data_IF_602482740939
#
_entry.id   IF_602482740939
#
_cell.length_a   1.000
_cell.length_b   1.000
_cell.length_c   1.000
_cell.angle_alpha   90.00
_cell.angle_beta   90.00
_cell.angle_gamma   90.00
#
_symmetry.space_group_name_H-M   'P 1'
#
loop_
_entity.id
_entity.type
_entity.pdbx_description
1 polymer ?
#
# COMPACT_ATOMS: atom_id res chain seq x y z
N UNK A 1 -51.51 -7.76 48.05
CA UNK A 1 -51.81 -8.78 47.93
C UNK A 1 -51.13 -8.39 46.48
N UNK A 2 -49.39 -8.64 46.09
CA UNK A 2 -49.05 -9.87 46.03
C UNK A 2 -49.02 -11.31 45.43
N UNK A 3 -48.09 -11.50 45.25
CA UNK A 3 -47.48 -12.88 44.57
C UNK A 3 -47.63 -12.91 43.06
N UNK A 4 -46.87 -13.08 41.49
CA UNK A 4 -45.79 -13.89 41.30
C UNK A 4 -45.95 -15.45 40.82
N UNK A 5 -45.66 -15.59 39.77
CA UNK A 5 -45.11 -17.00 38.51
C UNK A 5 -45.12 -16.76 37.89
N UNK A 6 -43.41 -16.43 37.10
CA UNK A 6 -42.32 -17.08 36.29
C UNK A 6 -42.69 -18.07 35.24
N UNK A 7 -41.95 -18.00 34.56
CA UNK A 7 -41.27 -18.94 33.45
C UNK A 7 -41.57 -18.65 32.24
N UNK A 8 -40.32 -18.78 31.37
CA UNK A 8 -40.18 -18.92 29.52
C UNK A 8 -39.07 -18.36 28.95
N UNK A 9 -37.39 -18.77 29.43
CA UNK A 9 -36.62 -18.20 28.38
C UNK A 9 -36.54 -18.84 27.09
N UNK A 10 -36.65 -17.93 25.83
CA UNK A 10 -35.82 -17.79 24.84
C UNK A 10 -35.01 -16.40 23.58
N UNK A 11 -33.70 -16.94 24.15
CA UNK A 11 -32.96 -16.26 23.31
C UNK A 11 -33.51 -16.16 21.48
N UNK A 12 -33.28 -14.66 21.44
CA UNK A 12 -32.38 -14.55 20.08
C UNK A 12 -32.32 -12.98 19.43
N UNK A 13 -31.20 -12.46 18.95
CA UNK A 13 -31.06 -11.94 17.91
C UNK A 13 -31.45 -10.48 18.26
N UNK A 14 -30.33 -9.34 17.96
CA UNK A 14 -29.51 -9.02 16.85
C UNK A 14 -28.85 -7.87 17.85
N UNK A 15 -28.04 -7.75 18.01
CA UNK A 15 -27.09 -6.39 18.33
C UNK A 15 -26.01 -6.34 17.55
N UNK A 16 -26.20 -5.46 16.86
CA UNK A 16 -24.96 -5.29 15.59
C UNK A 16 -25.01 -3.41 15.94
N UNK A 17 -24.26 -3.06 16.78
CA UNK A 17 -24.35 -1.67 16.70
C UNK A 17 -23.21 -0.97 16.14
N UNK A 18 -23.57 0.05 15.39
CA UNK A 18 -22.67 1.08 15.01
C UNK A 18 -21.82 1.23 15.32
N UNK A 19 -20.56 0.51 15.48
CA UNK A 19 -19.19 1.37 15.57
C UNK A 19 -18.15 1.39 14.56
N UNK A 20 -18.36 2.43 13.74
CA UNK A 20 -17.63 3.24 13.08
C UNK A 20 -16.23 3.69 14.03
N UNK A 21 -15.80 2.84 14.23
CA UNK A 21 -14.42 3.20 15.39
C UNK A 21 -13.61 4.08 14.64
N UNK A 22 -13.52 5.70 14.56
CA UNK A 22 -12.64 6.67 14.47
C UNK A 22 -10.91 5.49 15.00
N UNK A 23 -10.55 5.21 14.51
CA UNK A 23 -9.41 4.50 15.50
C UNK A 23 -7.76 5.20 14.71
N UNK A 24 -7.12 5.40 15.20
CA UNK A 24 -5.76 6.12 14.98
C UNK A 24 -4.92 5.90 15.78
N UNK A 25 -4.18 4.75 16.28
CA UNK A 25 -3.10 4.53 16.96
C UNK A 25 -1.70 4.96 16.07
N UNK A 26 -0.86 5.62 16.41
CA UNK A 26 0.14 6.32 15.81
C UNK A 26 1.42 4.95 15.88
N UNK A 27 1.26 4.13 17.40
CA UNK A 27 1.89 2.41 17.46
C UNK A 27 1.70 1.73 16.72
N UNK A 28 0.21 1.28 15.65
CA UNK A 28 0.28 0.62 15.16
C UNK A 28 1.17 0.32 13.55
N UNK A 29 1.38 1.29 13.18
CA UNK A 29 2.43 1.55 12.03
C UNK A 29 3.87 0.92 12.14
N UNK A 30 4.60 0.70 13.37
CA UNK A 30 5.17 -0.39 13.33
C UNK A 30 5.47 -1.93 13.53
N UNK A 31 4.01 -2.29 13.39
CA UNK A 31 3.41 -3.52 13.52
C UNK A 31 3.04 -4.04 11.30
N UNK A 32 2.74 -2.92 11.00
CA UNK A 32 2.60 -3.15 9.76
C UNK A 32 3.71 -3.53 8.50
N UNK A 33 3.43 -5.24 8.78
CA UNK A 33 3.88 -6.08 7.96
C UNK A 33 3.46 -6.05 6.11
N UNK A 34 4.31 -5.39 5.30
CA UNK A 34 3.92 -5.24 4.00
C UNK A 34 4.01 -6.72 3.31
N UNK A 35 2.76 -6.84 3.09
CA UNK A 35 2.22 -8.29 2.81
C UNK A 35 3.14 -8.80 0.99
N UNK A 36 3.54 -9.92 1.94
CA UNK A 36 4.91 -10.54 0.28
C UNK A 36 3.61 -10.86 -0.95
N UNK A 37 3.18 -11.34 -0.65
CA UNK A 37 1.87 -11.97 -1.90
C UNK A 37 1.50 -10.58 -2.32
N UNK A 38 0.92 -9.59 -1.94
CA UNK A 38 0.38 -8.43 -2.41
C UNK A 38 2.01 -7.87 -3.46
N UNK A 39 2.88 -7.67 -2.70
CA UNK A 39 3.98 -7.40 -3.83
C UNK A 39 4.61 -7.78 -5.16
N UNK A 40 4.54 -9.24 -4.61
CA UNK A 40 4.26 -10.22 -5.91
C UNK A 40 3.47 -10.02 -6.90
N UNK A 41 1.97 -9.65 -6.38
CA UNK A 41 0.42 -9.21 -7.70
C UNK A 41 1.45 -7.96 -8.38
N UNK A 42 1.78 -6.66 -7.35
CA UNK A 42 2.69 -5.54 -8.15
C UNK A 42 3.44 -5.88 -8.82
N UNK A 43 4.10 -6.59 -8.27
CA UNK A 43 5.70 -7.07 -9.22
C UNK A 43 5.08 -7.68 -10.93
N UNK A 44 3.96 -8.65 -10.51
CA UNK A 44 3.68 -9.34 -12.06
C UNK A 44 2.62 -7.94 -13.27
N UNK A 45 1.91 -7.15 -12.43
CA UNK A 45 1.09 -6.16 -12.79
C UNK A 45 2.41 -5.14 -13.95
N UNK A 46 3.55 -4.82 -13.13
CA UNK A 46 4.20 -4.21 -13.87
C UNK A 46 5.49 -4.68 -14.85
N UNK A 47 5.64 -6.04 -14.55
CA UNK A 47 6.36 -6.80 -15.79
C UNK A 47 5.45 -7.33 -16.84
N UNK A 48 4.28 -7.43 -16.76
CA UNK A 48 2.75 -7.72 -17.75
C UNK A 48 2.69 -6.39 -18.52
N UNK A 49 3.25 -5.26 -18.07
CA UNK A 49 3.25 -3.72 -18.39
C UNK A 49 1.19 -3.55 -18.48
N UNK A 50 0.77 -4.50 -17.67
CA UNK A 50 -0.87 -4.09 -17.21
C UNK A 50 -0.73 -2.53 -16.57
N UNK A 51 0.56 -2.09 -15.88
CA UNK A 51 0.18 -0.53 -15.36
C UNK A 51 -1.46 0.67 -15.98
N UNK A 52 -1.85 0.18 -17.24
CA UNK A 52 -2.51 1.09 -17.58
C UNK A 52 -3.84 0.56 -17.06
N UNK A 53 -4.23 -0.55 -16.84
CA UNK A 53 -5.14 -0.85 -16.41
C UNK A 53 -5.84 -0.56 -15.06
N UNK A 54 -5.01 0.44 -14.27
CA UNK A 54 -4.97 0.40 -13.07
C UNK A 54 -6.53 1.44 -12.79
N UNK A 55 -6.94 1.36 -12.25
CA UNK A 55 -6.85 0.50 -10.65
C UNK A 55 -7.56 -1.01 -10.95
N UNK A 56 -8.47 -1.11 -12.21
CA UNK A 56 -9.46 -2.43 -12.26
C UNK A 56 -8.55 -3.46 -11.87
N UNK A 57 -6.91 -3.96 -11.95
CA UNK A 57 -6.88 -4.89 -11.05
C UNK A 57 -7.39 -5.35 -9.44
N UNK A 58 -7.35 -4.56 -9.33
CA UNK A 58 -7.82 -4.53 -7.20
C UNK A 58 -9.41 -3.76 -7.20
N UNK A 59 -10.19 -4.54 -6.65
CA UNK A 59 -11.59 -4.12 -6.01
C UNK A 59 -11.32 -2.81 -4.92
N UNK A 60 -11.98 -2.44 -5.02
CA UNK A 60 -12.56 -0.37 -3.96
C UNK A 60 -11.73 -1.34 -2.95
N UNK A 61 -12.32 -2.55 -2.05
CA UNK A 61 -12.06 -2.55 -1.12
C UNK A 61 -10.40 -3.08 -1.09
N UNK A 62 -9.81 -3.51 -1.52
CA UNK A 62 -8.20 -3.73 -1.63
C UNK A 62 -7.67 -2.70 -1.96
N UNK A 63 -8.08 -1.71 -2.76
CA UNK A 63 -7.39 -0.03 -2.99
C UNK A 63 -7.75 0.19 -1.80
N UNK A 64 -8.53 0.57 -0.74
CA UNK A 64 -8.81 1.46 0.61
C UNK A 64 -7.78 0.73 1.47
N UNK A 65 -7.70 -1.21 1.37
CA UNK A 65 -7.11 -1.66 2.71
C UNK A 65 -5.47 -1.29 2.41
N UNK A 66 -4.61 -0.95 1.08
CA UNK A 66 -3.52 -1.10 0.71
C UNK A 66 -3.26 0.25 0.57
N UNK A 67 -4.04 1.36 -0.06
CA UNK A 67 -3.86 2.38 0.79
C UNK A 67 -3.05 3.08 1.64
N UNK A 68 -3.00 2.33 2.72
CA UNK A 68 -1.99 2.74 4.29
C UNK A 68 -0.18 2.94 4.24
N UNK A 69 -0.42 1.38 3.03
CA UNK A 69 0.94 0.98 2.82
C UNK A 69 1.73 2.33 1.87
N UNK A 70 1.09 2.94 1.16
CA UNK A 70 1.54 4.32 0.33
C UNK A 70 2.07 4.96 1.23
N UNK A 71 2.19 5.03 2.43
CA UNK A 71 3.02 5.91 3.77
C UNK A 71 3.56 5.01 4.50
N UNK A 72 3.78 3.96 4.59
CA UNK A 72 4.62 3.27 5.47
C UNK A 72 6.15 3.57 5.62
N UNK A 73 6.40 3.56 6.83
CA UNK A 73 7.93 3.90 6.59
C UNK A 73 8.93 3.64 5.95
N UNK A 74 10.17 3.96 5.55
CA UNK A 74 11.84 3.57 4.80
C UNK A 74 11.77 2.37 5.24
N UNK A 75 11.97 2.14 6.84
CA UNK A 75 12.49 0.87 7.28
C UNK A 75 11.57 -0.46 7.37
N UNK A 76 10.23 0.29 7.13
CA UNK A 76 9.50 -1.45 6.58
C UNK A 76 9.61 -1.72 4.77
N UNK A 77 9.57 -0.63 4.37
CA UNK A 77 10.00 -0.86 2.63
C UNK A 77 11.65 -1.36 2.69
N UNK A 78 12.66 -1.25 3.57
CA UNK A 78 13.93 -2.06 3.48
C UNK A 78 13.48 -2.96 3.51
N UNK A 79 12.89 -3.55 4.70
CA UNK A 79 12.86 -5.05 5.19
C UNK A 79 12.15 -5.67 3.90
N UNK A 80 10.78 -5.30 3.36
CA UNK A 80 10.40 -6.01 2.74
C UNK A 80 10.93 -5.94 1.18
N UNK A 81 11.72 -5.25 0.79
CA UNK A 81 12.45 -5.05 -0.08
C UNK A 81 13.76 -6.65 0.24
N UNK A 82 13.90 -6.48 1.41
CA UNK A 82 15.17 -7.40 1.52
C UNK A 82 15.54 -8.68 0.50
N UNK A 83 14.67 -9.46 0.58
CA UNK A 83 14.36 -10.73 -0.30
C UNK A 83 13.82 -10.52 -1.37
N UNK A 84 13.81 -9.20 -2.21
CA UNK A 84 13.77 -9.14 -3.49
C UNK A 84 14.73 -8.68 -4.73
N UNK A 85 14.89 -9.34 -5.78
CA UNK A 85 15.98 -8.87 -6.70
C UNK A 85 16.18 -7.47 -6.94
N UNK A 86 16.73 -7.33 -7.52
CA UNK A 86 17.01 -5.68 -8.09
C UNK A 86 16.13 -5.49 -9.24
N UNK A 87 15.60 -6.27 -10.10
CA UNK A 87 14.52 -6.21 -11.28
C UNK A 87 13.22 -6.05 -10.46
N UNK A 88 13.10 -6.60 -9.81
CA UNK A 88 11.70 -6.98 -8.60
C UNK A 88 11.27 -5.29 -8.42
N UNK A 89 12.60 -4.84 -7.06
CA UNK A 89 12.88 -3.26 -6.64
C UNK A 89 12.60 -2.61 -8.21
N UNK A 90 13.03 -2.26 -8.88
CA UNK A 90 12.43 -1.68 -10.25
C UNK A 90 11.13 -1.69 -10.97
N UNK A 91 10.64 -3.17 -11.01
CA UNK A 91 8.86 -3.37 -11.35
C UNK A 91 7.85 -2.59 -9.69
N UNK A 92 8.45 -3.07 -8.97
CA UNK A 92 7.66 -2.14 -8.03
C UNK A 92 7.97 -0.36 -7.63
N UNK A 93 9.16 0.39 -7.93
CA UNK A 93 9.13 2.08 -8.63
C UNK A 93 8.49 1.86 -9.59
N UNK A 94 8.05 1.20 -10.85
CA UNK A 94 7.15 1.43 -11.61
C UNK A 94 6.25 1.45 -11.70
N UNK A 95 5.58 0.62 -10.55
CA UNK A 95 4.43 0.47 -10.20
C UNK A 95 3.61 1.07 -9.76
N UNK A 96 4.36 1.61 -8.54
CA UNK A 96 3.69 2.65 -7.06
C UNK A 96 3.78 4.05 -7.87
N UNK A 97 4.95 4.62 -9.19
CA UNK A 97 4.48 5.50 -9.82
C UNK A 97 3.56 5.76 -10.90
N UNK A 98 3.08 4.40 -11.01
CA UNK A 98 1.25 4.55 -11.75
C UNK A 98 0.33 4.67 -10.94
N UNK A 99 0.59 3.66 -10.13
CA UNK A 99 -0.61 3.55 -9.37
C UNK A 99 -1.02 5.02 -7.81
N UNK A 100 0.27 5.62 -7.78
CA UNK A 100 -0.33 7.08 -7.09
C UNK A 100 -0.78 8.04 -7.73
N UNK A 101 -0.78 7.60 -9.45
CA UNK A 101 -1.64 9.02 -10.66
C UNK A 101 -2.55 7.90 -10.77
N UNK A 102 -3.13 6.40 -10.68
CA UNK A 102 -4.41 6.20 -10.91
C UNK A 102 -5.35 5.72 -10.30
N UNK A 103 -4.73 5.23 -8.80
CA UNK A 103 -5.44 4.98 -7.90
C UNK A 103 -5.66 5.80 -7.05
N UNK A 104 -7.02 6.88 -6.81
CA UNK A 104 -7.67 7.60 -5.90
C UNK A 104 -7.02 6.78 -4.20
N UNK A 105 -6.49 7.98 -3.48
CA UNK A 105 -5.93 7.80 -2.35
C UNK A 105 -4.55 7.15 -1.85
N UNK A 106 -4.48 6.89 -3.21
CA UNK A 106 -2.62 6.76 -3.14
C UNK A 106 -1.42 7.51 -2.94
N UNK A 107 -1.92 8.60 -3.11
CA UNK A 107 -1.06 10.19 -3.67
C UNK A 107 -0.42 9.59 -1.88
N UNK A 108 0.93 9.99 -2.44
CA UNK A 108 1.94 9.53 -0.90
C UNK A 108 3.12 10.99 -0.93
N UNK A 109 3.15 11.63 -2.07
CA UNK A 109 4.25 13.22 -2.43
C UNK A 109 5.73 11.92 -1.68
N UNK A 110 6.13 12.85 -0.94
CA UNK A 110 7.57 12.68 0.03
C UNK A 110 7.36 11.10 0.87
N UNK A 111 6.21 10.40 0.60
CA UNK A 111 6.13 9.38 1.35
C UNK A 111 6.32 8.08 0.62
N UNK A 112 6.21 8.47 -1.13
CA UNK A 112 5.99 7.50 -2.23
C UNK A 112 6.86 6.43 -1.48
N UNK A 113 6.40 5.06 -1.70
CA UNK A 113 7.29 3.85 -1.57
C UNK A 113 7.97 3.31 -3.35
N UNK A 114 8.04 4.39 -3.81
CA UNK A 114 8.97 4.75 -5.38
C UNK A 114 10.16 4.93 -4.76
N UNK A 115 10.03 5.89 -3.84
CA UNK A 115 11.02 6.73 -3.06
C UNK A 115 12.08 6.08 -2.57
N UNK A 116 11.48 4.85 -1.61
CA UNK A 116 12.20 4.09 -0.57
C UNK A 116 12.99 2.86 -1.07
N UNK A 117 12.15 2.58 -2.26
CA UNK A 117 12.36 2.04 -3.19
C UNK A 117 13.42 1.88 -4.04
N UNK A 118 14.12 3.34 -4.58
CA UNK A 118 14.91 3.86 -5.15
C UNK A 118 16.34 3.85 -4.28
N UNK A 119 15.91 4.54 -3.02
CA UNK A 119 17.15 4.19 -1.85
C UNK A 119 17.57 3.04 -1.53
N UNK A 120 16.77 1.52 -1.75
CA UNK A 120 17.62 0.16 -1.91
C UNK A 120 18.38 0.30 -2.64
N UNK A 121 17.53 0.46 -4.22
CA UNK A 121 18.54 0.35 -5.31
C UNK A 121 19.62 0.82 -5.12
N UNK A 122 19.96 2.43 -4.86
CA UNK A 122 21.42 2.70 -4.67
C UNK A 122 21.98 2.38 -3.72
N UNK A 123 21.31 1.85 -2.53
CA UNK A 123 22.15 0.93 -1.41
C UNK A 123 22.42 0.20 -1.55
N UNK A 124 22.47 -0.84 -2.35
CA UNK A 124 22.56 -2.08 -3.53
C UNK A 124 23.88 -1.77 -4.86
N UNK A 125 23.97 -0.54 -4.55
CA UNK A 125 24.96 -0.05 -5.57
C UNK A 125 24.29 -0.11 -7.55
N UNK A 126 23.14 -0.16 -7.53
CA UNK A 126 22.45 -0.26 -8.59
C UNK A 126 21.65 1.24 -8.54
N UNK A 127 21.54 1.42 -10.00
CA UNK A 127 20.59 2.71 -10.58
C UNK A 127 19.69 2.87 -11.14
N UNK A 128 18.65 3.36 -11.39
CA UNK A 128 17.81 3.47 -12.27
C UNK A 128 18.77 3.88 -13.15
N UNK A 129 18.33 3.55 -14.73
CA UNK A 129 19.10 3.86 -15.76
C UNK A 129 17.89 5.24 -16.10
N UNK A 130 18.64 5.78 -17.58
CA UNK A 130 18.26 6.59 -17.98
C UNK A 130 16.68 6.91 -18.60
N UNK A 131 16.54 5.71 -19.14
CA UNK A 131 15.14 5.01 -20.16
C UNK A 131 14.38 5.09 -18.93
N UNK A 132 14.15 4.76 -18.12
CA UNK A 132 13.32 4.62 -16.53
C UNK A 132 13.43 5.79 -15.96
N UNK A 133 14.25 6.56 -15.59
CA UNK A 133 13.70 8.03 -15.52
C UNK A 133 13.02 8.75 -15.83
N UNK A 134 13.55 8.47 -17.17
CA UNK A 134 12.64 9.48 -18.66
C UNK A 134 11.03 8.99 -18.24
N UNK A 135 11.12 7.75 -18.22
CA UNK A 135 9.69 7.33 -18.50
C UNK A 135 9.40 7.51 -16.32
N UNK A 136 9.68 7.43 -15.58
CA UNK A 136 9.15 7.80 -14.79
C UNK A 136 8.37 9.33 -14.50
N UNK A 137 9.35 10.35 -15.23
CA UNK A 137 8.37 11.61 -15.14
C UNK A 137 7.91 11.68 -15.90
N UNK A 138 7.36 11.29 -17.03
CA UNK A 138 6.14 11.01 -17.67
C UNK A 138 5.09 10.31 -17.19
N UNK A 139 5.20 9.82 -16.17
CA UNK A 139 4.23 8.57 -15.97
C UNK A 139 3.99 9.34 -14.19
N UNK A 140 3.96 9.89 -13.59
CA UNK A 140 3.77 10.50 -12.53
C UNK A 140 3.75 12.51 -12.22
N UNK A 141 2.35 12.72 -11.38
CA UNK A 141 2.47 14.25 -10.96
C UNK A 141 3.58 14.73 -9.76
N UNK A 142 3.88 13.33 -9.07
CA UNK A 142 4.49 13.81 -7.79
C UNK A 142 6.12 13.69 -8.09
N UNK A 143 6.26 15.12 -7.69
CA UNK A 143 7.82 15.65 -8.29
C UNK A 143 8.78 15.13 -7.25
N UNK A 144 8.14 14.45 -6.36
CA UNK A 144 9.68 13.48 -5.33
C UNK A 144 9.63 12.45 -6.12
N UNK A 145 9.32 12.00 -6.52
CA UNK A 145 9.46 10.67 -7.12
C UNK A 145 10.68 10.96 -8.10
N UNK A 146 11.67 10.10 -8.66
CA UNK A 146 11.89 8.93 -7.90
C UNK A 146 12.84 9.41 -5.94
N UNK A 147 13.50 10.41 -5.87
CA UNK A 147 14.74 10.89 -5.30
C UNK A 147 13.85 11.16 -4.07
N UNK A 148 13.07 11.58 -3.31
CA UNK A 148 12.40 12.59 -2.36
C UNK A 148 12.80 14.02 -2.23
N UNK A 149 12.02 14.63 -1.67
CA UNK A 149 12.30 15.94 -1.54
C UNK A 149 13.83 16.20 -1.14
N UNK A 150 14.27 17.48 -1.96
CA UNK A 150 15.59 18.09 -1.90
C UNK A 150 16.08 18.33 -0.38
#
# INVERSE_FOLDING_TARGET
>A
MNMRYTGGIVSNASNLEMTIGSWTPEKEKDTLTIDSQWLQRCIAISQEDQLEALPAPFTSDEQQRYSVFMRVSQEHWQAAAEELSNDDIIALIRFFTRAEKLISGWDAGKESPAIWLNKVLRKRGEKLDREMLLWIRNNTDNRFIPNGGL
#
